data_IF_839823461239
#
_entry.id   IF_839823461239
#
_cell.length_a   1.000
_cell.length_b   1.000
_cell.length_c   1.000
_cell.angle_alpha   90.00
_cell.angle_beta   90.00
_cell.angle_gamma   90.00
#
_symmetry.space_group_name_H-M   'P 1'
#
loop_
_entity.id
_entity.type
_entity.pdbx_description
1 polymer ?
#
# COMPACT_ATOMS: atom_id res chain seq x y z
N UNK A 1 14.32 17.81 -8.69
CA UNK A 1 14.27 17.54 -7.92
C UNK A 1 12.74 16.51 -8.58
N UNK A 2 11.38 16.00 -7.66
CA UNK A 2 10.05 16.14 -7.71
C UNK A 2 9.53 17.25 -7.62
N UNK A 3 8.63 17.59 -8.57
CA UNK A 3 7.83 18.71 -8.60
C UNK A 3 6.53 19.00 -7.63
N UNK A 4 5.87 17.28 -7.33
CA UNK A 4 4.67 17.23 -7.32
C UNK A 4 3.70 16.99 -8.16
N UNK A 5 4.15 17.13 -9.35
CA UNK A 5 3.12 17.64 -10.65
C UNK A 5 2.90 16.22 -11.31
N UNK A 6 3.71 15.41 -10.85
CA UNK A 6 4.03 14.22 -11.55
C UNK A 6 2.97 13.05 -11.20
N UNK A 7 2.52 12.54 -12.39
CA UNK A 7 1.82 10.97 -12.15
C UNK A 7 2.84 9.64 -11.70
N UNK A 8 2.55 9.20 -10.49
CA UNK A 8 3.02 8.43 -9.78
C UNK A 8 2.69 6.94 -9.92
N UNK A 9 3.38 5.96 -10.54
CA UNK A 9 2.90 4.55 -10.58
C UNK A 9 4.00 3.66 -9.40
N UNK A 10 3.48 3.06 -8.81
CA UNK A 10 3.70 2.33 -7.04
C UNK A 10 3.69 0.90 -7.83
N UNK A 11 4.83 0.24 -7.54
CA UNK A 11 4.52 -1.40 -7.80
C UNK A 11 5.46 -2.19 -6.91
N UNK A 12 5.29 -3.34 -6.81
CA UNK A 12 6.02 -4.30 -5.75
C UNK A 12 5.31 -4.02 -4.64
N UNK A 13 3.97 -3.87 -4.02
CA UNK A 13 3.39 -4.05 -2.60
C UNK A 13 2.62 -5.22 -2.70
N UNK A 14 2.46 -6.27 -3.59
CA UNK A 14 1.81 -7.64 -4.10
C UNK A 14 2.32 -8.73 -2.85
N UNK A 15 3.72 -8.70 -2.56
CA UNK A 15 4.86 -9.58 -1.83
C UNK A 15 4.61 -8.95 -0.37
N UNK A 16 4.30 -10.62 0.38
CA UNK A 16 4.09 -10.85 2.20
C UNK A 16 5.14 -9.84 2.27
N UNK A 17 5.82 -9.75 2.28
CA UNK A 17 7.32 -9.21 3.11
C UNK A 17 7.93 -7.96 2.55
N UNK A 18 7.54 -7.18 1.41
CA UNK A 18 7.53 -6.38 0.65
C UNK A 18 8.41 -5.31 2.16
N UNK A 19 9.42 -4.93 1.90
CA UNK A 19 9.99 -3.66 2.82
C UNK A 19 10.45 -2.06 1.86
N UNK A 20 10.14 -2.65 0.36
CA UNK A 20 10.59 -1.66 -0.74
C UNK A 20 9.26 -1.80 -1.86
N UNK A 21 9.55 -0.44 -2.77
CA UNK A 21 8.52 -0.09 -3.77
C UNK A 21 9.30 0.37 -4.53
N UNK A 22 8.96 0.44 -5.92
CA UNK A 22 9.10 1.17 -6.87
C UNK A 22 8.47 2.11 -7.24
N UNK A 23 9.16 3.24 -7.45
CA UNK A 23 7.94 4.13 -7.91
C UNK A 23 8.27 4.91 -9.09
N UNK A 24 7.78 4.90 -10.59
CA UNK A 24 7.66 5.52 -11.61
C UNK A 24 7.14 6.99 -11.52
N UNK A 25 7.46 8.05 -11.62
CA UNK A 25 7.12 9.48 -11.34
C UNK A 25 7.35 10.00 -12.68
N UNK A 26 5.95 10.39 -13.44
CA UNK A 26 6.06 10.71 -15.08
C UNK A 26 5.70 12.67 -15.00
N UNK A 27 6.75 13.18 -15.38
CA UNK A 27 6.22 14.82 -15.85
C UNK A 27 5.58 15.24 -16.38
N UNK A 28 4.68 16.55 -16.10
CA UNK A 28 3.98 16.95 -17.60
C UNK A 28 4.64 16.32 -18.37
N UNK A 29 5.02 16.82 -18.98
CA UNK A 29 6.10 17.05 -19.94
C UNK A 29 6.85 15.95 -20.73
N UNK A 30 6.21 14.84 -20.02
CA UNK A 30 6.27 13.13 -20.17
C UNK A 30 7.91 12.46 -19.49
N UNK A 31 8.58 13.39 -19.29
CA UNK A 31 10.07 13.25 -18.50
C UNK A 31 9.92 12.20 -17.23
N UNK A 32 10.31 10.46 -17.38
CA UNK A 32 9.98 9.79 -16.23
C UNK A 32 11.36 9.58 -15.55
N UNK A 33 11.16 9.42 -14.02
CA UNK A 33 11.87 9.21 -13.37
C UNK A 33 11.57 8.36 -12.30
N UNK A 34 12.68 7.06 -11.96
CA UNK A 34 12.45 5.62 -11.20
C UNK A 34 13.59 5.74 -9.92
N UNK A 35 12.74 5.62 -8.94
CA UNK A 35 13.27 5.51 -7.39
C UNK A 35 12.74 4.17 -6.85
N UNK A 36 13.55 3.58 -5.59
CA UNK A 36 13.11 2.95 -4.85
C UNK A 36 12.80 3.84 -3.67
N UNK A 37 11.55 3.08 -3.15
CA UNK A 37 10.74 4.25 -2.09
C UNK A 37 10.54 3.14 -0.99
N UNK A 38 10.86 3.13 0.49
CA UNK A 38 11.07 2.35 1.35
C UNK A 38 9.02 2.08 1.66
N UNK A 39 8.78 1.19 2.03
CA UNK A 39 7.60 0.53 2.57
C UNK A 39 7.20 0.49 4.16
N UNK A 40 6.04 1.67 4.23
CA UNK A 40 6.03 1.73 6.16
C UNK A 40 5.06 0.67 6.71
N UNK A 41 4.90 -0.36 5.99
CA UNK A 41 4.11 -1.47 6.67
C UNK A 41 4.81 -2.58 7.44
N UNK A 42 5.41 -1.86 8.72
CA UNK A 42 6.42 -2.65 9.49
C UNK A 42 5.94 -3.59 10.14
N UNK A 43 4.62 -3.79 10.53
CA UNK A 43 3.92 -5.18 11.20
C UNK A 43 3.29 -5.69 10.01
N UNK A 44 3.24 -7.19 10.31
CA UNK A 44 2.46 -8.17 9.92
C UNK A 44 1.38 -8.03 9.76
N UNK A 45 1.01 -7.78 11.45
CA UNK A 45 -0.67 -6.84 11.48
C UNK A 45 -1.15 -5.88 10.75
N UNK A 46 -0.27 -4.87 9.97
CA UNK A 46 -0.58 -3.62 9.69
C UNK A 46 -0.95 -3.68 8.46
N UNK A 47 0.06 -4.93 7.73
CA UNK A 47 -0.41 -5.57 6.24
C UNK A 47 -1.66 -6.14 6.21
N UNK A 48 -2.19 -6.45 7.29
CA UNK A 48 -3.74 -7.41 7.52
C UNK A 48 -4.69 -5.89 7.33
N UNK A 49 -4.40 -5.45 8.16
CA UNK A 49 -5.00 -3.73 7.85
C UNK A 49 -5.38 -3.33 6.55
N UNK A 50 -4.14 -3.13 6.01
CA UNK A 50 -4.06 -2.76 4.55
C UNK A 50 -4.93 -3.90 3.43
N UNK A 51 -4.93 -4.81 3.78
CA UNK A 51 -5.38 -5.76 2.92
C UNK A 51 -6.81 -5.77 2.65
N UNK A 52 -7.34 -5.40 3.88
CA UNK A 52 -8.69 -4.93 4.47
C UNK A 52 -9.01 -3.52 4.05
N UNK A 53 -8.60 -2.51 3.39
CA UNK A 53 -8.91 -1.34 3.31
C UNK A 53 -8.62 -0.71 4.20
N UNK A 54 -8.53 -0.88 5.73
CA UNK A 54 -8.02 -0.19 6.98
C UNK A 54 -8.63 -1.30 8.17
N UNK A 55 -7.82 -0.69 9.57
CA UNK A 55 -8.20 -1.53 10.71
C UNK A 55 -9.28 -1.53 11.00
N UNK A 56 -10.29 -0.60 10.89
CA UNK A 56 -12.16 -0.64 11.28
C UNK A 56 -12.97 -1.49 10.50
N UNK A 57 -12.47 -1.48 9.31
CA UNK A 57 -13.00 -2.50 8.39
C UNK A 57 -12.39 -4.06 8.34
N UNK A 58 -10.79 -4.16 9.13
CA UNK A 58 -10.57 -5.13 9.07
C UNK A 58 -11.36 -6.35 10.88
N UNK A 59 -11.98 -5.22 11.34
CA UNK A 59 -11.79 -5.34 13.13
C UNK A 59 -13.98 -5.88 12.83
N UNK A 60 -14.59 -5.23 12.12
CA UNK A 60 -15.91 -5.31 11.69
C UNK A 60 -16.33 -6.52 11.14
N UNK A 61 -15.52 -7.45 10.06
CA UNK A 61 -15.59 -8.13 9.30
C UNK A 61 -15.24 -9.28 10.16
N UNK A 62 -14.20 -9.17 11.38
CA UNK A 62 -14.09 -10.49 12.50
C UNK A 62 -15.24 -10.35 12.87
N UNK A 63 -16.21 -9.43 13.70
CA UNK A 63 -17.03 -9.48 14.71
C UNK A 63 -18.16 -10.12 13.41
N UNK A 64 -18.15 -9.78 12.56
CA UNK A 64 -19.41 -10.36 11.80
C UNK A 64 -19.51 -11.64 11.42
N UNK A 65 -18.32 -12.01 11.29
CA UNK A 65 -17.45 -13.75 11.01
C UNK A 65 -18.23 -14.42 12.26
N UNK A 66 -17.52 -13.66 13.62
CA UNK A 66 -17.54 -14.72 15.00
C UNK A 66 -19.25 -14.81 15.19
N UNK A 67 -20.18 -13.64 14.98
CA UNK A 67 -21.36 -14.03 15.38
C UNK A 67 -22.19 -14.69 14.44
N UNK A 68 -21.59 -15.53 13.67
CA UNK A 68 -22.16 -16.54 12.67
C UNK A 68 -22.15 -17.77 13.06
N UNK A 69 -21.26 -17.83 14.27
CA UNK A 69 -20.95 -19.11 15.05
C UNK A 69 -22.01 -19.25 16.12
N UNK A 70 -23.20 -19.23 15.89
CA UNK A 70 -24.15 -19.52 16.88
C UNK A 70 -25.48 -20.02 16.35
#
# INVERSE_FOLDING_TARGET
GLTGREVFDITGLSRDDATEVQVKAVAPDGNAREFTARLRIDTPKERQYYRHGGILQYVLRQLASAGTAA
#
